data_IF_324009444451
#
_entry.id   IF_324009444451
#
_cell.length_a   1.000
_cell.length_b   1.000
_cell.length_c   1.000
_cell.angle_alpha   90.00
_cell.angle_beta   90.00
_cell.angle_gamma   90.00
#
_symmetry.space_group_name_H-M   'P 1'
#
loop_
_entity.id
_entity.type
_entity.pdbx_description
1 polymer ?
#
# COMPACT_ATOMS: atom_id res chain seq x y z
N UNK A 1 23.79 22.45 7.32
CA UNK A 1 24.30 23.30 6.90
C UNK A 1 23.34 24.68 6.74
N UNK A 2 22.77 24.92 7.90
CA UNK A 2 20.73 25.61 7.54
C UNK A 2 21.27 26.98 6.86
N UNK A 3 20.36 27.50 6.23
CA UNK A 3 20.40 28.49 4.91
C UNK A 3 20.23 29.84 6.16
N UNK A 4 19.32 29.54 7.45
CA UNK A 4 18.94 30.59 8.68
C UNK A 4 18.06 30.07 9.52
N UNK A 5 17.61 30.89 10.41
CA UNK A 5 16.97 30.34 11.86
C UNK A 5 15.39 29.78 11.10
N UNK A 6 14.94 30.88 9.91
CA UNK A 6 13.38 30.70 9.37
C UNK A 6 13.71 28.99 9.23
N UNK A 7 14.78 28.14 8.53
CA UNK A 7 14.07 27.09 8.32
C UNK A 7 13.89 26.21 9.73
N UNK A 8 14.26 26.16 10.45
CA UNK A 8 13.76 25.62 11.47
C UNK A 8 12.40 26.24 12.38
N UNK A 9 12.68 27.77 12.51
CA UNK A 9 11.00 28.00 13.06
C UNK A 9 9.85 27.26 11.66
N UNK A 10 10.48 27.60 10.59
CA UNK A 10 8.95 27.29 9.40
C UNK A 10 9.01 25.56 9.49
N UNK A 11 10.36 24.73 10.27
CA UNK A 11 9.83 23.07 10.45
C UNK A 11 8.90 22.90 11.60
N UNK A 12 9.11 23.83 12.72
CA UNK A 12 8.50 23.56 13.44
C UNK A 12 7.10 24.08 13.82
N UNK A 13 6.69 25.06 12.81
CA UNK A 13 5.43 25.77 13.00
C UNK A 13 4.81 25.07 11.90
N UNK A 14 5.22 24.14 10.52
CA UNK A 14 4.29 23.24 10.30
C UNK A 14 3.88 21.84 11.09
N UNK A 15 4.93 21.52 11.86
CA UNK A 15 4.86 20.42 12.41
C UNK A 15 3.93 20.51 13.41
N UNK A 16 3.72 21.25 13.95
CA UNK A 16 2.62 21.76 15.13
C UNK A 16 1.54 22.17 14.00
N UNK A 17 0.95 22.73 13.68
CA UNK A 17 0.09 22.88 12.37
C UNK A 17 -0.57 22.19 11.84
N UNK A 18 0.71 20.68 11.06
CA UNK A 18 -0.38 19.72 10.28
C UNK A 18 -1.10 18.84 11.25
N UNK A 19 -2.04 18.42 10.43
CA UNK A 19 -2.86 17.31 10.89
C UNK A 19 -2.65 15.90 10.40
N UNK A 20 -3.04 15.22 10.76
CA UNK A 20 -2.91 13.06 10.36
C UNK A 20 -1.58 12.63 11.65
N UNK A 21 -1.05 11.88 11.13
CA UNK A 21 -0.16 11.03 12.27
C UNK A 21 1.03 11.40 12.32
N UNK A 22 2.01 11.39 12.87
CA UNK A 22 3.20 11.74 12.78
C UNK A 22 4.01 11.55 11.75
N UNK A 23 4.19 10.40 10.90
CA UNK A 23 4.74 10.90 9.73
C UNK A 23 4.66 11.66 8.93
N UNK A 24 3.11 11.87 8.40
CA UNK A 24 2.87 13.16 8.15
C UNK A 24 3.09 14.68 8.40
N UNK A 25 2.76 14.85 9.79
CA UNK A 25 3.44 15.70 10.60
C UNK A 25 5.30 15.94 10.19
N UNK A 26 5.71 15.04 10.89
CA UNK A 26 7.07 14.78 10.07
C UNK A 26 7.21 15.62 9.16
N UNK A 27 7.34 14.94 8.04
CA UNK A 27 7.21 15.45 6.72
C UNK A 27 6.60 16.79 5.97
N UNK A 28 5.67 17.36 6.94
CA UNK A 28 5.27 18.67 6.52
C UNK A 28 6.12 19.82 7.15
N UNK A 29 6.63 19.47 8.00
CA UNK A 29 8.15 20.15 9.06
C UNK A 29 9.31 20.44 8.14
N UNK A 30 9.68 19.48 7.35
CA UNK A 30 10.49 18.70 6.56
C UNK A 30 10.19 19.76 5.28
N UNK A 31 9.28 20.06 4.47
CA UNK A 31 8.77 20.41 3.55
C UNK A 31 8.67 21.84 3.90
N UNK A 32 8.09 22.35 4.90
CA UNK A 32 8.67 23.81 5.32
C UNK A 32 9.89 24.60 5.47
N UNK A 33 10.65 23.29 5.67
CA UNK A 33 12.15 23.65 6.20
C UNK A 33 13.20 23.85 4.85
N UNK A 34 12.63 22.89 4.39
CA UNK A 34 13.29 23.14 2.62
C UNK A 34 12.71 24.51 2.14
N UNK A 35 11.72 24.99 1.98
CA UNK A 35 10.77 25.66 1.22
C UNK A 35 11.47 26.65 1.74
N UNK A 36 12.05 26.98 3.16
CA UNK A 36 12.41 28.07 4.45
C UNK A 36 13.59 28.52 3.49
N UNK A 37 14.21 27.49 2.88
CA UNK A 37 15.67 28.02 2.25
C UNK A 37 16.81 26.95 2.85
N UNK A 38 16.22 25.59 3.85
CA UNK A 38 16.99 24.12 3.72
C UNK A 38 18.22 24.26 4.10
N UNK A 39 19.17 23.04 3.91
CA UNK A 39 20.13 22.77 3.61
C UNK A 39 21.13 24.15 2.66
N UNK A 40 22.09 24.69 2.65
CA UNK A 40 22.80 25.67 1.53
C UNK A 40 23.47 24.99 0.54
N UNK A 41 23.64 23.48 0.64
CA UNK A 41 24.34 22.50 -0.18
C UNK A 41 23.69 22.34 -0.98
N UNK A 42 21.95 22.72 -1.02
CA UNK A 42 20.70 22.03 -1.23
C UNK A 42 20.28 20.61 -1.06
N UNK A 43 18.89 19.40 -1.15
CA UNK A 43 19.07 18.72 -0.58
C UNK A 43 18.95 17.48 -1.85
N UNK A 44 19.85 16.11 -1.13
CA UNK A 44 19.59 15.20 -2.23
C UNK A 44 19.01 13.92 -1.34
N UNK A 45 18.83 13.72 -0.20
CA UNK A 45 18.42 12.47 0.00
C UNK A 45 17.69 13.20 1.49
N UNK A 46 16.49 11.88 1.70
CA UNK A 46 15.75 12.31 2.87
C UNK A 46 15.70 11.00 3.19
N UNK A 47 15.33 10.66 4.74
CA UNK A 47 14.63 9.49 5.40
C UNK A 47 13.55 10.10 6.22
N UNK A 48 12.30 8.75 6.17
CA UNK A 48 11.00 8.79 7.13
C UNK A 48 11.03 7.79 7.98
N UNK A 49 11.58 8.08 9.08
CA UNK A 49 11.44 6.19 9.86
C UNK A 49 11.06 6.99 10.96
N UNK A 50 9.46 5.97 11.33
CA UNK A 50 8.62 6.30 12.64
C UNK A 50 8.70 4.79 12.89
N UNK A 51 8.75 5.03 14.53
CA UNK A 51 8.53 3.29 15.07
C UNK A 51 7.30 3.77 16.23
N UNK A 52 6.95 2.59 16.76
CA UNK A 52 5.67 2.32 17.77
C UNK A 52 6.50 2.99 18.97
N UNK A 53 6.07 2.98 20.05
CA UNK A 53 6.42 3.43 21.61
C UNK A 53 6.01 2.20 22.22
N UNK A 54 5.72 1.18 21.50
CA UNK A 54 5.88 0.00 22.33
C UNK A 54 7.22 -0.89 22.68
N UNK A 55 7.43 -0.97 23.88
CA UNK A 55 8.77 -1.73 24.35
C UNK A 55 8.52 -3.67 23.44
N UNK A 56 9.04 -4.17 22.96
CA UNK A 56 8.86 -5.34 21.76
C UNK A 56 9.73 -6.16 21.97
N UNK A 57 9.66 -7.64 22.20
CA UNK A 57 10.82 -8.73 22.14
C UNK A 57 11.11 -8.36 20.57
N UNK A 58 10.57 -8.41 19.49
CA UNK A 58 10.63 -7.75 18.31
C UNK A 58 10.49 -6.72 17.57
N UNK A 59 11.86 -5.62 18.18
CA UNK A 59 11.48 -4.23 17.50
C UNK A 59 11.79 -3.89 16.38
N UNK A 60 11.98 -4.91 15.33
CA UNK A 60 11.71 -4.37 13.97
C UNK A 60 10.33 -5.15 13.23
N UNK A 61 9.16 -5.55 14.19
CA UNK A 61 8.02 -5.78 14.21
C UNK A 61 7.33 -4.26 14.42
N UNK A 62 7.94 -3.35 14.92
CA UNK A 62 7.18 -1.74 15.32
C UNK A 62 7.85 -0.81 14.79
N UNK A 63 8.52 -0.86 13.23
CA UNK A 63 8.61 -0.29 12.36
C UNK A 63 7.31 -0.22 11.86
N UNK A 64 6.34 1.79 11.93
CA UNK A 64 5.57 2.08 11.56
C UNK A 64 5.72 2.52 9.91
N UNK A 65 6.71 3.16 9.65
CA UNK A 65 7.66 3.60 8.33
C UNK A 65 8.12 4.09 7.98
N UNK A 66 9.48 3.29 7.34
CA UNK A 66 10.40 3.44 7.38
C UNK A 66 10.68 3.74 5.45
N UNK A 67 11.21 4.83 5.29
CA UNK A 67 11.41 5.42 3.57
C UNK A 67 12.02 5.82 3.57
N UNK A 68 13.25 5.70 2.71
CA UNK A 68 14.40 6.44 2.03
C UNK A 68 14.83 7.01 0.69
N UNK A 69 14.69 7.68 0.66
CA UNK A 69 15.37 8.27 -0.77
C UNK A 69 16.79 8.55 -0.46
N UNK A 70 17.72 7.91 -1.63
CA UNK A 70 19.05 8.11 -1.51
C UNK A 70 19.81 9.05 -1.96
N UNK A 71 19.16 9.15 -3.20
CA UNK A 71 19.64 10.23 -4.14
C UNK A 71 18.30 10.39 -4.94
N UNK A 72 17.84 11.66 -4.64
CA UNK A 72 17.16 12.38 -5.96
C UNK A 72 17.37 14.17 -5.14
N UNK A 73 17.26 14.74 -6.91
CA UNK A 73 17.10 16.26 -6.27
C UNK A 73 15.95 17.00 -5.67
N UNK A 74 14.85 16.24 -5.44
CA UNK A 74 13.54 16.76 -4.86
C UNK A 74 13.33 15.47 -3.67
N UNK A 75 14.13 14.84 -2.64
CA UNK A 75 14.05 13.98 -1.74
C UNK A 75 12.54 13.97 -1.17
N UNK A 76 12.28 14.95 -0.60
CA UNK A 76 11.22 15.39 0.19
C UNK A 76 9.97 15.55 -0.69
N UNK A 77 9.88 15.54 -1.86
CA UNK A 77 9.03 15.85 -2.55
C UNK A 77 8.53 13.98 -3.05
N UNK A 78 9.66 13.77 -3.11
CA UNK A 78 9.71 11.69 -3.32
C UNK A 78 9.19 11.43 -2.17
N UNK A 79 9.71 11.50 -0.72
CA UNK A 79 8.91 11.17 0.43
C UNK A 79 7.59 11.67 0.28
N UNK A 80 7.33 12.12 -0.11
CA UNK A 80 5.67 12.74 0.06
C UNK A 80 4.69 12.33 -0.85
N UNK A 81 5.13 11.79 -1.98
CA UNK A 81 5.14 10.69 -3.24
C UNK A 81 4.72 9.15 -2.72
N UNK A 82 5.48 8.68 -2.46
CA UNK A 82 6.05 7.78 -1.50
C UNK A 82 5.33 7.15 0.07
N UNK A 83 4.86 8.10 0.83
CA UNK A 83 4.11 8.04 1.90
C UNK A 83 2.84 7.30 1.92
N UNK A 84 2.15 8.19 1.23
CA UNK A 84 0.66 7.01 0.97
C UNK A 84 0.66 5.63 0.14
N UNK A 85 1.58 5.49 -0.59
CA UNK A 85 2.22 4.44 -1.33
C UNK A 85 2.51 3.26 -0.60
N UNK A 86 3.44 3.57 -0.17
CA UNK A 86 3.52 2.78 1.46
C UNK A 86 3.12 2.43 2.40
N UNK A 87 1.82 3.09 2.50
CA UNK A 87 0.62 2.60 3.38
C UNK A 87 -0.27 2.05 2.79
N UNK A 88 -0.59 2.31 0.98
CA UNK A 88 -1.12 1.33 0.06
C UNK A 88 -0.65 -0.09 -0.38
N UNK A 89 0.48 0.03 -0.05
CA UNK A 89 1.43 -1.45 -0.20
C UNK A 89 0.72 -2.55 0.98
N UNK A 90 1.16 -1.89 2.00
CA UNK A 90 0.98 -2.21 3.50
C UNK A 90 -0.36 -2.71 3.73
N UNK A 91 -1.27 -1.93 2.91
CA UNK A 91 -3.14 -2.56 2.72
C UNK A 91 -2.92 -3.80 2.18
N UNK A 92 -2.27 -3.81 1.26
CA UNK A 92 -2.42 -5.04 0.31
C UNK A 92 -1.62 -6.36 1.22
N UNK A 93 -0.53 -6.18 1.59
CA UNK A 93 0.01 -7.18 2.20
C UNK A 93 -0.53 -7.47 3.78
N UNK A 94 -1.48 -6.72 4.22
CA UNK A 94 -2.40 -7.10 5.02
C UNK A 94 -2.98 -7.86 4.38
N UNK A 95 -3.84 -7.87 3.11
CA UNK A 95 -4.92 -9.30 2.50
C UNK A 95 -4.20 -9.99 2.08
N UNK A 96 -3.22 -9.85 1.81
CA UNK A 96 -2.27 -11.45 1.14
C UNK A 96 -1.68 -12.25 1.99
N UNK A 97 -1.22 -12.05 3.30
CA UNK A 97 -0.57 -12.97 4.32
C UNK A 97 -1.33 -13.72 5.18
N UNK A 98 -3.07 -13.14 5.00
CA UNK A 98 -4.49 -12.73 6.61
C UNK A 98 -4.44 -14.63 6.42
N UNK A 99 -4.43 -15.09 7.38
CA UNK A 99 -4.94 -16.61 7.16
C UNK A 99 -6.68 -16.21 7.59
N UNK A 100 -7.75 -17.32 7.25
CA UNK A 100 -8.47 -17.16 7.25
C UNK A 100 -9.54 -16.20 6.55
N UNK A 101 -8.85 -15.58 5.68
CA UNK A 101 -8.98 -14.29 4.75
C UNK A 101 -8.67 -14.74 3.35
N UNK A 102 -7.46 -15.01 3.12
CA UNK A 102 -6.72 -15.23 1.69
C UNK A 102 -5.92 -16.67 1.45
N UNK A 103 -5.01 -17.06 3.48
CA UNK A 103 -4.44 -18.01 3.32
C UNK A 103 -5.53 -19.14 4.31
N UNK A 104 -5.47 -20.74 3.72
CA UNK A 104 -6.34 -21.29 4.31
C UNK A 104 -7.36 -21.61 4.18
N UNK A 105 -8.21 -22.38 5.25
CA UNK A 105 -10.14 -21.81 4.74
C UNK A 105 -10.06 -20.96 5.31
N UNK A 106 -11.22 -20.15 4.37
CA UNK A 106 -12.04 -19.34 4.28
C UNK A 106 -13.31 -19.33 5.31
N UNK A 107 -12.87 -19.36 6.57
CA UNK A 107 -14.21 -19.68 7.83
C UNK A 107 -13.59 -18.59 8.70
N UNK A 108 -15.14 -18.15 9.62
CA UNK A 108 -15.14 -17.28 10.86
C UNK A 108 -14.45 -15.59 10.37
N UNK A 109 -14.47 -15.47 9.27
CA UNK A 109 -14.71 -14.06 8.59
C UNK A 109 -15.94 -13.09 9.06
N UNK A 110 -15.52 -11.94 9.80
CA UNK A 110 -16.38 -10.91 10.19
C UNK A 110 -16.63 -10.38 8.87
N UNK A 111 -18.14 -9.78 8.49
CA UNK A 111 -18.73 -9.18 7.43
C UNK A 111 -17.61 -7.66 7.72
N UNK A 112 -18.09 -6.48 8.05
CA UNK A 112 -17.28 -6.04 8.76
C UNK A 112 -16.07 -5.58 7.97
N UNK A 113 -14.99 -6.76 9.07
CA UNK A 113 -13.71 -6.88 8.03
C UNK A 113 -13.78 -7.28 6.74
N UNK A 114 -14.17 -8.12 6.45
CA UNK A 114 -14.31 -8.40 4.53
C UNK A 114 -14.73 -7.32 4.03
N UNK A 115 -15.53 -6.60 4.17
CA UNK A 115 -15.80 -4.88 3.48
C UNK A 115 -14.52 -4.23 3.73
N UNK A 116 -14.26 -3.61 4.84
CA UNK A 116 -13.36 -3.10 5.23
C UNK A 116 -11.73 -3.65 4.49
N UNK A 117 -11.74 -4.60 4.52
CA UNK A 117 -10.64 -5.30 3.57
C UNK A 117 -10.31 -5.02 2.05
N UNK A 118 -11.55 -5.24 1.24
CA UNK A 118 -12.20 -5.11 0.13
C UNK A 118 -11.91 -3.01 -0.52
N UNK A 119 -12.48 -2.80 0.53
CA UNK A 119 -12.60 -1.24 0.44
C UNK A 119 -11.06 -0.81 0.63
N UNK A 120 -9.95 -1.04 1.46
CA UNK A 120 -9.00 -0.56 1.17
C UNK A 120 -7.71 -1.14 0.48
N UNK A 121 -8.36 -2.41 -0.39
CA UNK A 121 -7.92 -2.45 -1.61
C UNK A 121 -8.30 -1.54 -2.64
N UNK A 122 -9.51 -0.96 -3.04
CA UNK A 122 -9.73 -0.06 -4.16
C UNK A 122 -8.98 0.78 -3.76
N UNK A 123 -8.66 1.73 -2.09
CA UNK A 123 -8.59 2.30 -2.01
C UNK A 123 -6.74 2.75 -1.97
N UNK A 124 -6.09 1.48 -2.35
CA UNK A 124 -4.80 1.15 -2.40
C UNK A 124 -4.56 0.81 -3.79
N UNK A 125 -5.07 0.81 -4.74
CA UNK A 125 -5.22 0.37 -6.05
C UNK A 125 -5.11 2.25 -6.78
N UNK A 126 -6.22 3.04 -6.35
CA UNK A 126 -6.32 4.18 -6.50
C UNK A 126 -4.66 5.11 -6.13
N UNK A 127 -4.03 4.66 -4.89
CA UNK A 127 -3.09 5.34 -4.65
C UNK A 127 -2.11 4.86 -5.43
N UNK A 128 -1.91 3.66 -5.40
CA UNK A 128 -1.04 3.21 -6.27
C UNK A 128 -0.79 3.53 -7.60
N UNK A 129 -2.01 3.56 -8.51
CA UNK A 129 -2.43 4.13 -9.93
C UNK A 129 -2.33 3.36 -10.74
N UNK A 130 -2.36 3.02 -11.97
CA UNK A 130 -2.78 2.16 -12.98
C UNK A 130 -1.89 1.14 -13.11
N UNK A 131 -0.37 1.98 -13.48
CA UNK A 131 0.71 0.88 -13.77
C UNK A 131 1.13 -0.24 -13.27
N UNK A 132 0.35 -0.29 -11.76
CA UNK A 132 0.44 -1.83 -11.15
C UNK A 132 -0.99 -2.42 -11.16
N UNK A 133 -1.05 -3.26 -11.02
CA UNK A 133 -2.33 -3.98 -10.76
C UNK A 133 -2.82 -4.58 -10.02
N UNK A 134 -1.52 -4.82 -9.16
CA UNK A 134 -1.22 -6.06 -7.28
C UNK A 134 -2.65 -5.50 -6.53
N UNK A 135 -3.28 -4.88 -6.14
CA UNK A 135 -4.49 -4.18 -5.44
C UNK A 135 -5.71 -5.24 -6.24
N UNK A 136 -5.83 -4.74 -7.60
CA UNK A 136 -7.34 -5.42 -7.89
C UNK A 136 -7.06 -7.61 -7.88
N UNK A 137 -5.50 -7.49 -8.02
CA UNK A 137 -5.33 -9.14 -8.02
C UNK A 137 -5.39 -9.54 -6.82
N UNK A 138 -5.18 -8.70 -5.69
CA UNK A 138 -5.77 -9.49 -4.79
C UNK A 138 -7.45 -8.98 -3.98
N UNK A 139 -7.91 -8.08 -4.96
CA UNK A 139 -9.47 -7.82 -4.79
C UNK A 139 -9.82 -8.73 -5.34
N UNK A 140 -9.55 -9.21 -6.18
CA UNK A 140 -10.24 -10.67 -7.16
C UNK A 140 -9.86 -11.74 -6.37
N UNK A 141 -9.47 -12.18 -6.13
CA UNK A 141 -8.72 -13.44 -5.44
C UNK A 141 -9.98 -13.17 -3.95
N UNK A 142 -10.07 -12.18 -3.33
CA UNK A 142 -10.61 -12.19 -2.04
C UNK A 142 -12.30 -11.91 -1.97
N UNK A 143 -12.60 -11.48 -3.79
CA UNK A 143 -14.37 -11.49 -3.84
C UNK A 143 -14.56 -13.22 -4.65
N UNK A 144 -13.84 -13.60 -4.92
CA UNK A 144 -14.15 -14.97 -5.29
C UNK A 144 -13.98 -15.96 -4.50
N UNK A 145 -13.50 -15.48 -3.13
CA UNK A 145 -13.02 -16.55 -1.64
C UNK A 145 -14.65 -16.00 -0.73
N UNK A 146 -14.54 -15.05 -0.90
CA UNK A 146 -16.00 -14.70 -0.62
C UNK A 146 -17.55 -14.91 -1.10
N UNK A 147 -17.54 -15.35 -2.34
CA UNK A 147 -18.49 -15.78 -2.99
C UNK A 147 -19.30 -14.84 -4.19
N UNK A 148 -18.88 -13.87 -4.40
CA UNK A 148 -18.88 -12.55 -5.30
C UNK A 148 -18.15 -12.63 -6.57
N UNK A 149 -18.42 -13.83 -7.13
CA UNK A 149 -17.96 -14.57 -8.19
C UNK A 149 -17.78 -13.83 -9.44
N UNK A 150 -19.04 -13.21 -9.70
CA UNK A 150 -19.06 -12.04 -10.53
C UNK A 150 -18.59 -11.09 -10.86
N UNK A 151 -18.08 -10.13 -9.86
CA UNK A 151 -17.20 -9.33 -9.58
C UNK A 151 -15.59 -9.48 -9.67
N UNK A 152 -15.32 -10.85 -8.97
CA UNK A 152 -14.42 -11.26 -8.93
C UNK A 152 -13.72 -11.89 -10.50
N UNK A 153 -14.27 -12.33 -11.72
CA UNK A 153 -14.45 -12.26 -12.54
C UNK A 153 -14.47 -10.98 -13.73
N UNK A 154 -14.91 -9.88 -13.30
CA UNK A 154 -14.72 -9.14 -13.74
C UNK A 154 -13.35 -8.02 -13.59
N UNK A 155 -13.02 -7.70 -12.25
CA UNK A 155 -11.58 -7.24 -11.78
C UNK A 155 -11.02 -8.36 -12.79
N UNK A 156 -10.73 -9.37 -12.34
CA UNK A 156 -9.38 -10.91 -12.79
C UNK A 156 -9.42 -10.45 -14.04
N UNK A 157 -10.58 -10.41 -15.39
CA UNK A 157 -10.36 -10.43 -16.40
C UNK A 157 -9.71 -9.01 -16.74
N UNK A 158 -10.24 -7.99 -16.25
CA UNK A 158 -9.17 -6.70 -16.37
C UNK A 158 -7.59 -6.67 -15.88
N UNK A 159 -7.22 -7.54 -15.11
CA UNK A 159 -5.96 -7.69 -14.26
C UNK A 159 -5.23 -8.46 -15.60
N UNK A 160 -6.25 -9.75 -15.72
CA UNK A 160 -5.36 -10.37 -16.85
C UNK A 160 -5.06 -9.36 -18.04
N UNK A 161 -6.21 -8.91 -18.49
CA UNK A 161 -5.86 -7.91 -19.78
C UNK A 161 -4.15 -7.56 -19.89
N UNK A 162 -4.26 -6.58 -18.78
CA UNK A 162 -3.63 -5.40 -18.78
C UNK A 162 -1.52 -6.26 -18.55
N UNK A 163 -1.65 -7.50 -17.82
CA UNK A 163 -1.00 -8.26 -17.44
C UNK A 163 -1.09 -9.82 -17.95
N UNK A 164 -1.15 -10.59 -18.64
CA UNK A 164 -1.33 -12.00 -19.16
C UNK A 164 -0.42 -13.08 -18.10
N UNK A 165 0.35 -12.73 -17.72
CA UNK A 165 1.51 -13.52 -16.52
C UNK A 165 0.83 -14.15 -15.35
N UNK A 166 -0.18 -12.93 -14.70
CA UNK A 166 -0.83 -12.69 -13.72
C UNK A 166 -1.70 -14.03 -13.45
N UNK A 167 -2.34 -14.41 -14.66
CA UNK A 167 -3.06 -15.91 -14.57
C UNK A 167 -2.15 -17.19 -14.40
N UNK A 168 -0.54 -17.32 -15.00
CA UNK A 168 -0.09 -18.18 -14.40
C UNK A 168 0.39 -18.48 -13.07
N UNK A 169 0.39 -16.75 -12.87
CA UNK A 169 0.31 -16.35 -10.91
C UNK A 169 -0.52 -17.08 -10.23
N UNK A 170 -1.84 -16.85 -10.46
CA UNK A 170 -2.81 -17.32 -9.70
C UNK A 170 -3.07 -18.90 -9.66
N UNK A 171 -3.11 -19.57 -10.83
CA UNK A 171 -2.78 -20.95 -11.28
C UNK A 171 -2.01 -21.74 -9.92
N UNK A 172 -0.75 -20.99 -10.38
CA UNK A 172 0.51 -21.81 -9.51
C UNK A 172 0.33 -21.53 -7.62
N UNK A 173 -1.02 -20.14 -7.61
CA UNK A 173 -1.54 -20.01 -6.18
C UNK A 173 -2.58 -20.72 -5.81
N UNK A 174 -3.41 -20.98 -6.35
CA UNK A 174 -4.55 -21.92 -6.37
C UNK A 174 -4.08 -23.45 -5.60
N UNK A 175 -3.36 -24.22 -5.83
CA UNK A 175 -2.79 -25.63 -5.12
C UNK A 175 -2.41 -25.34 -3.62
N UNK A 176 -1.85 -23.96 -3.78
CA UNK A 176 -1.42 -23.65 -2.25
C UNK A 176 -2.17 -23.23 -1.56
N UNK A 177 -3.75 -23.14 -1.75
CA UNK A 177 -4.70 -22.73 -0.77
C UNK A 177 -5.60 -21.58 -1.04
N UNK A 178 -4.90 -20.64 -2.05
CA UNK A 178 -5.08 -19.27 -2.28
C UNK A 178 -6.51 -19.53 -2.87
N UNK A 179 -7.14 -20.59 -3.53
CA UNK A 179 -8.31 -20.69 -4.03
C UNK A 179 -8.81 -22.17 -4.33
N UNK A 180 -10.14 -22.52 -3.67
CA UNK A 180 -10.18 -23.57 -4.69
C UNK A 180 -11.41 -23.77 -5.54
N UNK A 181 -11.32 -24.98 -5.86
CA UNK A 181 -11.62 -25.16 -7.81
C UNK A 181 -12.86 -24.86 -7.97
N UNK A 182 -14.09 -24.14 -7.20
CA UNK A 182 -15.09 -23.13 -7.38
C UNK A 182 -14.20 -21.88 -7.66
N UNK A 183 -13.90 -21.60 -6.76
CA UNK A 183 -13.37 -19.80 -6.56
C UNK A 183 -12.78 -20.03 -8.38
N UNK A 184 -11.63 -20.95 -7.84
CA UNK A 184 -10.45 -20.76 -9.37
C UNK A 184 -11.20 -20.79 -10.78
N UNK A 185 -12.28 -21.48 -10.96
CA UNK A 185 -13.38 -21.92 -12.07
C UNK A 185 -14.14 -20.24 -12.14
N UNK A 186 -14.63 -19.99 -11.16
CA UNK A 186 -15.51 -18.67 -11.21
C UNK A 186 -14.34 -17.10 -11.54
N UNK A 187 -13.29 -17.00 -11.37
CA UNK A 187 -12.39 -15.95 -11.11
C UNK A 187 -12.07 -16.21 -12.60
N UNK A 188 -11.64 -17.29 -13.42
CA UNK A 188 -10.91 -17.55 -14.32
C UNK A 188 -12.26 -17.63 -15.48
N UNK A 189 -13.41 -17.50 -15.42
CA UNK A 189 -14.55 -17.91 -16.27
C UNK A 189 -14.87 -16.92 -17.75
N UNK A 190 -14.34 -15.64 -17.25
CA UNK A 190 -14.65 -14.59 -17.85
C UNK A 190 -13.00 -14.06 -18.82
N UNK A 191 -12.15 -15.00 -18.77
CA UNK A 191 -11.33 -14.82 -19.44
C UNK A 191 -11.39 -14.81 -20.96
N UNK A 192 -11.22 -14.06 -21.62
CA UNK A 192 -11.38 -14.65 -23.61
C UNK A 192 -12.25 -14.42 -23.74
N UNK A 193 -13.71 -13.91 -23.19
CA UNK A 193 -14.92 -13.23 -23.32
C UNK A 193 -14.74 -11.99 -23.76
N UNK A 194 -14.01 -11.68 -24.27
CA UNK A 194 -14.04 -9.51 -25.07
C UNK A 194 -14.16 -9.97 -26.16
N UNK A 195 -15.29 -10.13 -27.21
CA UNK A 195 -16.13 -9.68 -28.10
C UNK A 195 -16.15 -8.19 -28.29
#
# INVERSE_FOLDING_TARGET
MLAGTQVAEAALAAYEAAKGDLAERILAGLMAADAAGGDVRGAQSAVLRVVSGRRSATPWNEVVVDLRVDDHPQPLTELSRLLPRSRAFRAVGAVMFQRGLTLGPFTGVDPDELTARLDALVSAAATIGPDNREADFWRAILLARCGRHDEAGEVFADVVAFRPGLLSLLEGLAPLGFLDGEALSAITSRIGTSS
#
